data_IF_438298281842
#
_entry.id   IF_438298281842
#
_cell.length_a   1.000
_cell.length_b   1.000
_cell.length_c   1.000
_cell.angle_alpha   90.00
_cell.angle_beta   90.00
_cell.angle_gamma   90.00
#
_symmetry.space_group_name_H-M   'P 1'
#
loop_
_entity.id
_entity.type
_entity.pdbx_description
1 polymer ?
#
# COMPACT_ATOMS: atom_id res chain seq x y z
N UNK A 1 -12.79 -4.51 -6.02
CA UNK A 1 -11.47 -4.22 -5.57
C UNK A 1 -11.98 -4.03 -4.19
N UNK A 2 -10.79 -4.11 -2.99
CA UNK A 2 -10.65 -3.53 -1.78
C UNK A 2 -9.46 -2.91 -1.33
N UNK A 3 -9.87 -1.93 -0.40
CA UNK A 3 -8.50 -1.01 0.04
C UNK A 3 -8.84 -0.97 1.60
N UNK A 4 -7.49 -0.88 2.14
CA UNK A 4 -7.47 -1.24 3.97
C UNK A 4 -6.63 -0.54 4.45
N UNK A 5 -6.32 0.36 5.24
CA UNK A 5 -5.33 1.14 5.75
C UNK A 5 -5.34 0.82 7.22
N UNK A 6 -3.90 0.09 7.39
CA UNK A 6 -3.65 -1.07 9.12
C UNK A 6 -2.20 0.25 9.37
N UNK A 7 -2.23 1.14 10.64
CA UNK A 7 -1.50 1.60 11.23
C UNK A 7 -1.62 0.78 12.91
N UNK A 8 -0.34 0.18 13.07
CA UNK A 8 0.07 -0.07 14.50
C UNK A 8 1.20 0.82 15.38
N UNK A 9 1.16 1.62 16.59
CA UNK A 9 2.13 1.84 17.51
C UNK A 9 2.87 1.35 17.55
N UNK A 10 4.02 1.75 18.03
CA UNK A 10 5.67 1.50 18.70
C UNK A 10 5.12 0.56 20.10
N UNK A 11 5.45 -0.21 20.34
CA UNK A 11 4.90 -0.95 21.83
C UNK A 11 6.69 -1.21 22.68
N UNK A 12 7.71 -0.26 22.18
CA UNK A 12 8.62 -0.43 23.17
C UNK A 12 9.46 -1.66 22.32
N UNK A 13 8.94 -2.95 21.88
CA UNK A 13 9.09 -3.93 21.16
C UNK A 13 9.46 -3.88 19.79
N UNK A 14 8.42 -3.39 19.15
CA UNK A 14 7.98 -3.20 17.67
C UNK A 14 8.48 -1.67 17.24
N UNK A 15 8.52 -1.46 16.17
CA UNK A 15 8.58 0.02 15.59
C UNK A 15 7.21 -0.08 15.56
N UNK A 16 6.68 1.35 14.72
CA UNK A 16 5.20 1.92 14.21
C UNK A 16 5.48 1.26 12.98
N UNK A 17 4.42 0.52 12.33
CA UNK A 17 4.54 -0.06 11.13
C UNK A 17 2.63 0.69 10.36
N UNK A 18 2.97 1.00 9.26
CA UNK A 18 1.88 1.75 8.32
C UNK A 18 1.64 0.78 7.25
N UNK A 19 0.53 0.08 6.44
CA UNK A 19 0.39 -0.73 6.32
C UNK A 19 -0.96 -0.03 4.80
N UNK A 20 -1.09 -0.14 3.93
CA UNK A 20 -1.52 -0.40 2.92
C UNK A 20 -2.06 -1.90 2.29
N UNK A 21 -3.19 -2.59 2.00
CA UNK A 21 -3.77 -2.79 1.55
C UNK A 21 -4.71 -2.93 0.64
N UNK A 22 -4.17 -3.53 -0.94
CA UNK A 22 -4.90 -3.64 -1.67
C UNK A 22 -5.05 -5.24 -2.08
N UNK A 23 -6.80 -5.05 -2.61
CA UNK A 23 -7.05 -6.35 -2.79
C UNK A 23 -7.89 -6.18 -4.23
N UNK A 24 -7.49 -6.72 -5.51
CA UNK A 24 -8.29 -7.28 -6.87
C UNK A 24 -8.83 -8.68 -6.70
N UNK A 25 -10.06 -8.58 -6.82
CA UNK A 25 -11.07 -9.80 -6.90
C UNK A 25 -11.12 -10.18 -8.34
N UNK A 26 -10.88 -9.08 -9.48
CA UNK A 26 -11.44 -9.35 -10.46
C UNK A 26 -10.43 -10.39 -11.41
N UNK A 27 -10.82 -10.94 -12.50
CA UNK A 27 -10.53 -11.44 -13.42
C UNK A 27 -9.50 -10.81 -14.18
N UNK A 28 -8.97 -9.44 -14.35
CA UNK A 28 -8.24 -8.85 -14.76
C UNK A 28 -7.31 -7.92 -14.29
N UNK A 29 -6.55 -7.47 -14.43
CA UNK A 29 -5.74 -6.58 -13.83
C UNK A 29 -6.07 -5.36 -13.78
N UNK A 30 -6.17 -4.58 -12.97
CA UNK A 30 -6.30 -2.87 -12.80
C UNK A 30 -5.87 -1.74 -12.27
N UNK A 31 -5.56 -0.81 -12.77
CA UNK A 31 -5.03 0.49 -12.25
C UNK A 31 -6.12 1.13 -11.51
N UNK A 32 -5.98 1.42 -10.23
CA UNK A 32 -6.58 2.09 -9.13
C UNK A 32 -5.60 3.69 -8.41
N UNK A 33 -6.31 4.41 -8.07
CA UNK A 33 -5.91 5.44 -7.36
C UNK A 33 -6.25 5.36 -5.76
N UNK A 34 -5.46 4.91 -5.42
CA UNK A 34 -5.31 4.77 -3.80
C UNK A 34 -4.82 6.44 -2.97
N UNK A 35 -5.64 6.57 -1.99
CA UNK A 35 -4.45 7.42 -1.05
C UNK A 35 -4.32 6.94 0.23
N UNK A 36 -3.00 7.33 -0.18
CA UNK A 36 -1.87 7.23 0.98
C UNK A 36 -1.90 7.93 2.45
N UNK A 37 -1.65 7.38 3.38
CA UNK A 37 -2.44 7.71 4.48
C UNK A 37 -1.39 8.67 5.42
N UNK A 38 -0.12 8.48 5.04
CA UNK A 38 0.91 9.53 5.48
C UNK A 38 2.19 9.59 4.59
N UNK A 39 2.93 10.71 4.76
CA UNK A 39 4.19 11.04 3.94
C UNK A 39 4.88 9.94 4.63
N UNK A 40 5.82 9.73 3.24
CA UNK A 40 7.27 8.59 3.55
C UNK A 40 7.50 7.77 2.03
N UNK A 41 8.08 6.53 1.95
CA UNK A 41 8.72 5.71 0.72
C UNK A 41 7.78 4.81 0.88
N UNK A 42 6.85 4.59 0.26
CA UNK A 42 5.85 3.02 0.42
C UNK A 42 6.46 2.06 -0.27
N UNK A 43 6.29 1.06 0.05
CA UNK A 43 7.88 -0.29 -0.99
C UNK A 43 6.43 -1.56 -0.52
N UNK A 44 6.01 -2.08 -1.82
CA UNK A 44 5.08 -3.58 -1.73
C UNK A 44 6.14 -4.53 -1.30
N UNK A 45 5.53 -5.56 -0.39
CA UNK A 45 5.82 -6.06 0.71
C UNK A 45 5.87 -7.91 0.05
N UNK A 46 4.65 -8.18 -0.37
CA UNK A 46 4.93 -9.30 -1.70
C UNK A 46 6.05 -10.15 -2.11
N UNK A 47 5.97 -9.44 -3.10
CA UNK A 47 6.95 -10.07 -4.44
C UNK A 47 7.91 -8.66 -5.31
N UNK A 48 7.86 -7.43 -4.71
CA UNK A 48 8.39 -6.53 -4.80
C UNK A 48 8.92 -6.12 -6.42
N UNK A 49 7.34 -6.58 -6.90
CA UNK A 49 7.17 -6.15 -8.45
C UNK A 49 6.90 -4.82 -8.65
N UNK A 50 6.22 -4.00 -8.02
CA UNK A 50 5.80 -2.69 -8.09
C UNK A 50 7.03 -1.77 -7.54
N UNK A 51 7.50 -0.59 -8.10
CA UNK A 51 7.79 0.11 -7.92
C UNK A 51 7.60 1.05 -6.72
N UNK A 52 8.73 1.13 -5.17
CA UNK A 52 8.31 1.96 -4.75
C UNK A 52 7.11 3.58 -4.61
N UNK A 53 6.55 4.07 -4.07
CA UNK A 53 6.02 5.19 -4.07
C UNK A 53 6.51 6.12 -3.27
N UNK A 54 6.75 7.16 -3.71
CA UNK A 54 7.03 8.65 -2.52
C UNK A 54 5.73 9.44 -2.54
N UNK A 55 5.37 9.29 -1.99
CA UNK A 55 4.22 10.11 -1.20
C UNK A 55 4.77 11.16 0.13
N UNK A 56 4.59 12.26 -0.62
CA UNK A 56 5.02 14.16 0.30
C UNK A 56 4.45 14.19 1.14
N UNK A 57 2.90 14.17 1.01
CA UNK A 57 1.90 14.28 2.05
C UNK A 57 0.91 13.41 2.20
N UNK A 58 0.28 13.20 3.61
CA UNK A 58 -0.85 12.63 3.67
C UNK A 58 -1.79 12.83 2.92
N UNK A 59 -2.52 11.59 2.51
CA UNK A 59 -4.27 11.39 1.70
C UNK A 59 -3.41 11.74 0.12
N UNK A 60 -2.14 11.85 0.00
CA UNK A 60 -1.80 11.96 -1.59
C UNK A 60 -2.01 10.62 -2.42
N UNK A 61 -2.92 10.98 -3.73
CA UNK A 61 -3.62 9.73 -4.61
C UNK A 61 -2.36 9.37 -5.26
N UNK A 62 -2.17 7.91 -5.46
CA UNK A 62 -0.83 7.31 -6.17
C UNK A 62 -1.96 6.28 -7.02
N UNK A 63 -0.90 6.50 -8.50
CA UNK A 63 -1.70 4.72 -9.06
C UNK A 63 -1.07 3.72 -8.90
N UNK A 64 -1.83 2.66 -8.99
CA UNK A 64 -1.12 1.71 -8.27
C UNK A 64 -1.24 0.40 -9.53
N UNK A 65 -1.12 -0.63 -10.22
CA UNK A 65 -1.57 -1.42 -10.77
C UNK A 65 -1.71 -2.62 -10.55
N UNK A 66 -2.98 -3.46 -9.83
CA UNK A 66 -3.00 -4.76 -9.23
C UNK A 66 -3.89 -5.96 -9.71
N UNK A 67 -2.53 -6.73 -10.46
CA UNK A 67 -2.87 -7.77 -11.04
C UNK A 67 -4.33 -8.29 -10.73
N UNK A 68 -4.89 -9.41 -11.30
CA UNK A 68 -6.12 -9.96 -11.36
C UNK A 68 -6.01 -10.96 -9.96
N UNK A 69 -6.62 -11.26 -9.36
CA UNK A 69 -7.05 -11.93 -8.24
C UNK A 69 -5.95 -11.92 -7.55
N UNK A 70 -5.33 -10.61 -7.06
CA UNK A 70 -4.30 -10.51 -6.61
C UNK A 70 -4.09 -9.52 -4.98
N UNK A 71 -3.40 -9.37 -4.39
CA UNK A 71 -3.38 -8.34 -3.29
C UNK A 71 -2.06 -7.86 -3.42
N UNK A 72 -2.14 -6.45 -3.19
CA UNK A 72 -0.66 -5.72 -2.89
C UNK A 72 -0.75 -5.21 -1.40
N UNK A 73 0.87 -5.48 -0.36
CA UNK A 73 0.76 -4.19 0.43
C UNK A 73 1.48 -3.83 0.76
N UNK A 74 1.70 -2.45 0.76
CA UNK A 74 2.39 -1.63 0.61
C UNK A 74 2.76 -1.07 2.31
N UNK A 75 3.93 -1.12 2.65
CA UNK A 75 4.36 -0.58 4.10
C UNK A 75 5.42 0.70 3.73
N UNK A 76 5.03 1.33 4.33
CA UNK A 76 6.31 2.53 4.66
C UNK A 76 7.42 2.19 5.37
N UNK A 77 8.17 2.76 4.77
CA UNK A 77 9.82 2.92 5.20
C UNK A 77 9.91 4.57 5.68
#
# INVERSE_FOLDING_TARGET
MIAIHRWVDADGVHVAEDLLIVLNFADVECEVWLSFPAAGRWTEQIDGRASAIDVQQALQLASVRVPSNYGAVYQRL
#
